data_IF_432870862115
#
_entry.id   IF_432870862115
#
_cell.length_a   1.000
_cell.length_b   1.000
_cell.length_c   1.000
_cell.angle_alpha   90.00
_cell.angle_beta   90.00
_cell.angle_gamma   90.00
#
_symmetry.space_group_name_H-M   'P 1'
#
loop_
_entity.id
_entity.type
_entity.pdbx_description
1 polymer ?
#
# COMPACT_ATOMS: atom_id res chain seq x y z
N UNK A 1 21.28 -50.40 -42.46
CA UNK A 1 22.08 -49.81 -41.83
C UNK A 1 20.85 -49.42 -40.73
N UNK A 2 21.10 -49.91 -39.65
CA UNK A 2 20.47 -50.08 -38.45
C UNK A 2 20.22 -48.47 -38.21
N UNK A 3 18.78 -48.12 -36.98
CA UNK A 3 18.55 -46.80 -37.20
C UNK A 3 19.09 -46.72 -35.26
N UNK A 4 20.18 -46.21 -35.17
CA UNK A 4 20.79 -46.35 -33.56
C UNK A 4 19.41 -44.80 -32.55
N UNK A 5 19.04 -45.64 -32.04
CA UNK A 5 17.82 -45.00 -31.00
C UNK A 5 18.44 -43.39 -30.25
N UNK A 6 17.93 -41.97 -30.60
CA UNK A 6 18.68 -41.01 -29.71
C UNK A 6 18.34 -41.18 -28.74
N UNK A 7 19.32 -41.34 -27.61
CA UNK A 7 18.94 -41.20 -26.38
C UNK A 7 19.02 -39.80 -25.72
N UNK A 8 17.24 -39.18 -25.84
CA UNK A 8 17.46 -37.99 -25.50
C UNK A 8 17.59 -37.66 -23.65
N UNK A 9 18.23 -36.92 -23.82
CA UNK A 9 19.04 -36.80 -22.18
C UNK A 9 17.54 -35.47 -21.70
N UNK A 10 16.38 -36.69 -20.90
CA UNK A 10 15.30 -36.12 -20.34
C UNK A 10 16.06 -36.11 -19.14
N UNK A 11 16.18 -34.91 -18.87
CA UNK A 11 16.56 -33.98 -17.42
C UNK A 11 15.51 -33.53 -16.75
N UNK A 12 14.78 -34.83 -15.92
CA UNK A 12 13.84 -34.48 -15.16
C UNK A 12 13.66 -33.27 -14.31
N UNK A 13 11.95 -32.49 -14.77
CA UNK A 13 11.93 -31.31 -14.29
C UNK A 13 11.82 -30.66 -12.52
N UNK A 14 12.63 -29.51 -12.18
CA UNK A 14 12.99 -29.60 -11.17
C UNK A 14 12.47 -29.75 -9.54
N UNK A 15 12.37 -30.84 -9.51
CA UNK A 15 10.85 -30.63 -8.19
C UNK A 15 10.92 -29.78 -7.32
N UNK A 16 9.89 -29.10 -7.21
CA UNK A 16 9.47 -27.53 -6.62
C UNK A 16 9.43 -27.99 -4.95
N UNK A 17 9.26 -29.16 -4.43
CA UNK A 17 8.82 -29.70 -2.88
C UNK A 17 10.49 -29.45 -2.34
N UNK A 18 11.45 -30.02 -3.04
CA UNK A 18 12.88 -30.20 -3.18
C UNK A 18 13.30 -28.25 -2.46
N UNK A 19 13.22 -27.47 -3.13
CA UNK A 19 13.55 -26.61 -2.96
C UNK A 19 12.97 -25.65 -1.95
N UNK A 20 11.32 -25.97 -1.57
CA UNK A 20 10.99 -25.66 -0.51
C UNK A 20 11.02 -25.89 0.82
N UNK A 21 11.64 -27.33 0.89
CA UNK A 21 12.30 -28.11 2.05
C UNK A 21 13.58 -27.75 2.44
N UNK A 22 14.40 -26.70 1.46
CA UNK A 22 15.80 -26.29 1.68
C UNK A 22 16.10 -25.61 2.88
N UNK A 23 16.76 -25.78 3.60
CA UNK A 23 17.28 -24.98 4.55
C UNK A 23 17.59 -23.11 4.01
N UNK A 24 17.77 -23.04 3.26
CA UNK A 24 17.97 -21.78 2.38
C UNK A 24 16.66 -21.03 2.32
N UNK A 25 15.56 -21.82 1.66
CA UNK A 25 14.33 -21.66 1.72
C UNK A 25 13.80 -21.06 3.06
N UNK A 26 14.04 -21.79 4.04
CA UNK A 26 13.21 -21.66 5.48
C UNK A 26 13.86 -20.51 5.99
N UNK A 27 15.72 -19.61 5.84
CA UNK A 27 15.78 -18.80 6.03
C UNK A 27 14.95 -17.64 5.16
N UNK A 28 15.12 -17.56 3.38
CA UNK A 28 15.03 -16.10 3.12
C UNK A 28 12.81 -16.65 4.02
N UNK A 29 12.42 -17.01 4.13
CA UNK A 29 10.98 -17.37 4.90
C UNK A 29 11.30 -16.51 6.23
N UNK A 30 11.77 -16.74 7.10
CA UNK A 30 12.40 -15.98 8.28
C UNK A 30 12.63 -14.72 7.73
N UNK A 31 12.96 -14.31 6.71
CA UNK A 31 14.11 -13.20 6.35
C UNK A 31 12.52 -12.04 5.92
N UNK A 32 11.60 -12.67 4.92
CA UNK A 32 10.01 -12.20 4.48
C UNK A 32 9.48 -11.92 6.07
N UNK A 33 9.08 -12.82 6.54
CA UNK A 33 8.66 -12.54 7.96
C UNK A 33 9.43 -11.54 8.97
N UNK A 34 10.35 -11.48 9.02
CA UNK A 34 10.68 -10.28 9.98
C UNK A 34 10.43 -8.78 9.17
N UNK A 35 10.59 -9.08 7.41
CA UNK A 35 10.41 -7.43 7.18
C UNK A 35 9.07 -7.39 7.31
N UNK A 36 8.23 -8.37 7.31
CA UNK A 36 6.60 -7.86 7.25
C UNK A 36 6.28 -7.26 8.73
N UNK A 37 6.87 -7.54 9.59
CA UNK A 37 6.38 -7.15 10.96
C UNK A 37 6.53 -5.97 11.03
N UNK A 38 7.66 -5.34 10.57
CA UNK A 38 7.75 -3.61 10.98
C UNK A 38 6.66 -2.64 9.80
N UNK A 39 6.91 -3.39 8.58
CA UNK A 39 5.90 -3.06 7.63
C UNK A 39 4.45 -2.96 7.68
N UNK A 40 3.93 -4.27 8.78
CA UNK A 40 2.41 -4.39 9.12
C UNK A 40 2.41 -3.69 10.24
N UNK A 41 3.29 -2.75 11.58
CA UNK A 41 2.79 -2.04 12.38
C UNK A 41 3.13 -0.92 11.46
N UNK A 42 3.90 0.01 10.76
CA UNK A 42 4.07 0.86 9.82
C UNK A 42 2.50 1.07 9.39
N UNK A 43 1.91 0.47 8.38
CA UNK A 43 0.49 0.05 8.02
C UNK A 43 -0.33 0.16 9.53
N UNK A 44 -0.53 -0.35 10.63
CA UNK A 44 -1.58 -0.43 11.39
C UNK A 44 -1.42 0.93 12.27
N UNK A 45 -0.64 1.21 12.26
CA UNK A 45 -0.47 2.75 13.03
C UNK A 45 -0.09 4.04 11.81
N UNK A 46 -0.65 3.97 10.61
CA UNK A 46 -1.15 4.70 9.85
C UNK A 46 -2.63 4.51 10.17
N UNK A 47 -3.43 3.36 9.87
CA UNK A 47 -4.75 3.01 9.95
C UNK A 47 -5.14 3.82 11.67
N UNK A 48 -4.25 3.62 12.71
CA UNK A 48 -4.61 4.46 13.75
C UNK A 48 -4.87 5.83 13.69
N UNK A 49 -3.94 6.54 13.21
CA UNK A 49 -3.72 8.11 12.71
C UNK A 49 -4.56 8.27 12.24
N UNK A 50 -5.39 7.66 10.61
CA UNK A 50 -6.89 7.90 10.20
C UNK A 50 -7.62 7.79 11.16
N UNK A 51 -7.69 6.75 12.11
CA UNK A 51 -9.54 6.71 12.64
C UNK A 51 -8.99 7.81 13.87
N UNK A 52 -7.79 8.37 14.43
CA UNK A 52 -7.88 9.36 15.47
C UNK A 52 -8.40 10.61 14.47
N UNK A 53 -7.84 11.35 13.59
CA UNK A 53 -7.91 12.42 12.69
C UNK A 53 -9.52 12.38 12.17
N UNK A 54 -10.33 10.98 12.01
CA UNK A 54 -11.84 11.07 11.87
C UNK A 54 -12.53 11.01 13.00
N UNK A 55 -11.73 10.88 14.48
CA UNK A 55 -12.48 11.43 15.74
C UNK A 55 -12.33 12.74 16.17
N UNK A 56 -11.21 13.40 16.10
CA UNK A 56 -10.97 14.58 15.61
C UNK A 56 -11.95 15.61 14.85
N UNK A 57 -11.94 15.41 14.14
CA UNK A 57 -12.77 15.86 12.43
C UNK A 57 -14.12 15.74 12.77
N UNK A 58 -14.63 14.89 13.37
CA UNK A 58 -16.52 14.54 13.41
C UNK A 58 -16.75 14.08 14.73
N UNK A 59 -16.33 14.60 15.57
CA UNK A 59 -16.26 14.67 17.13
C UNK A 59 -16.09 15.80 17.61
N UNK A 60 -15.00 15.84 17.92
CA UNK A 60 -14.50 17.18 18.83
C UNK A 60 -14.22 18.55 17.66
N UNK A 61 -13.90 18.46 16.64
CA UNK A 61 -14.10 19.48 16.12
C UNK A 61 -15.26 20.39 15.83
N UNK A 62 -16.57 19.77 15.76
CA UNK A 62 -17.97 20.43 15.54
C UNK A 62 -17.96 20.74 16.95
N UNK A 63 -17.88 20.12 18.07
CA UNK A 63 -18.36 20.54 19.57
C UNK A 63 -16.98 21.91 19.96
N UNK A 64 -16.15 21.79 19.39
CA UNK A 64 -14.80 22.81 20.07
C UNK A 64 -15.45 24.01 19.03
N UNK A 65 -16.07 23.97 18.12
CA UNK A 65 -16.99 24.79 17.54
C UNK A 65 -18.15 25.60 18.28
N UNK A 66 -18.91 24.92 19.34
CA UNK A 66 -20.11 25.12 19.98
C UNK A 66 -21.35 24.60 19.03
N UNK A 67 -21.12 23.23 18.07
CA UNK A 67 -21.77 22.77 17.64
C UNK A 67 -22.51 21.71 18.56
N UNK A 68 -23.94 22.05 18.76
CA UNK A 68 -24.25 20.63 19.82
C UNK A 68 -24.39 19.27 19.72
N UNK A 69 -24.03 19.22 18.16
CA UNK A 69 -23.91 17.69 17.55
C UNK A 69 -22.94 17.50 16.64
N UNK A 70 -22.60 16.58 15.69
CA UNK A 70 -22.17 16.86 13.67
C UNK A 70 -23.30 16.90 13.43
N UNK A 71 -23.39 17.76 12.91
CA UNK A 71 -24.31 18.58 11.70
C UNK A 71 -24.60 17.63 10.60
N UNK A 72 -26.03 17.08 9.68
CA UNK A 72 -25.82 16.29 8.82
C UNK A 72 -24.91 16.82 7.10
N UNK A 73 -24.73 18.33 7.30
CA UNK A 73 -24.14 18.60 6.23
C UNK A 73 -22.47 18.71 6.59
N UNK A 74 -21.68 18.53 8.02
CA UNK A 74 -20.30 19.04 8.49
C UNK A 74 -19.48 17.47 7.73
N UNK A 75 -19.59 16.88 6.82
CA UNK A 75 -18.84 16.47 5.66
C UNK A 75 -18.43 16.68 4.17
N UNK A 76 -20.00 18.17 4.04
CA UNK A 76 -19.26 19.01 2.74
C UNK A 76 -18.32 20.02 3.02
N UNK A 77 -17.83 20.69 4.05
CA UNK A 77 -16.14 21.41 4.23
C UNK A 77 -15.31 20.17 3.99
N UNK A 78 -15.42 19.10 5.17
CA UNK A 78 -14.15 18.36 5.21
C UNK A 78 -13.94 17.62 4.01
N UNK A 79 -14.93 17.31 2.88
CA UNK A 79 -14.91 16.46 1.78
C UNK A 79 -14.31 18.30 0.54
N UNK A 80 -14.23 19.19 1.24
CA UNK A 80 -14.00 19.85 -0.12
C UNK A 80 -12.02 20.34 0.65
N UNK A 81 -11.96 20.50 1.81
CA UNK A 81 -10.59 20.15 2.74
C UNK A 81 -9.78 19.09 2.26
N UNK A 82 -10.26 17.54 2.42
CA UNK A 82 -9.71 16.46 1.43
C UNK A 82 -9.20 16.83 0.39
N UNK A 83 -10.25 17.22 -0.47
CA UNK A 83 -9.84 17.26 -1.92
C UNK A 83 -8.76 18.87 -2.08
N UNK A 84 -8.22 19.42 -1.64
CA UNK A 84 -7.69 20.64 -1.32
C UNK A 84 -6.45 20.10 -1.09
N UNK A 85 -6.42 19.83 0.05
CA UNK A 85 -4.75 18.98 0.89
C UNK A 85 -4.32 17.75 -0.52
N UNK A 86 -5.24 17.16 -0.56
CA UNK A 86 -5.22 16.01 -1.91
C UNK A 86 -4.41 16.95 -2.92
N UNK A 87 -5.20 17.45 -3.44
CA UNK A 87 -4.41 17.76 -4.94
C UNK A 87 -3.08 18.88 -4.68
N UNK A 88 -2.82 19.72 -3.49
CA UNK A 88 -1.77 20.44 -2.96
C UNK A 88 -0.56 18.94 -2.89
N UNK A 89 -0.98 17.59 -2.45
CA UNK A 89 -0.19 16.91 -2.32
C UNK A 89 0.52 16.51 -3.60
N UNK A 90 -0.42 16.03 -4.51
CA UNK A 90 -0.33 15.84 -6.11
C UNK A 90 0.67 17.09 -6.35
N UNK A 91 0.40 18.21 -6.53
CA UNK A 91 1.12 18.93 -7.21
C UNK A 91 2.24 19.59 -6.94
N UNK A 92 2.38 19.32 -5.51
CA UNK A 92 3.42 19.70 -4.50
C UNK A 92 4.64 18.71 -4.52
N UNK A 93 4.00 17.30 -4.25
CA UNK A 93 5.31 16.30 -3.91
C UNK A 93 5.37 15.17 -5.53
N UNK A 94 6.49 14.77 -5.28
CA UNK A 94 6.70 13.53 -6.45
C UNK A 94 6.35 12.43 -5.91
N UNK A 95 5.52 12.15 -7.03
CA UNK A 95 4.72 11.23 -7.24
C UNK A 95 3.20 11.56 -7.33
N UNK A 96 2.78 11.33 -8.29
CA UNK A 96 1.21 10.94 -8.93
C UNK A 96 0.06 10.78 -8.16
N UNK A 97 0.29 10.97 -6.99
CA UNK A 97 -0.51 9.83 -5.88
C UNK A 97 -1.21 8.33 -6.58
N UNK A 98 -0.50 7.85 -7.24
CA UNK A 98 -0.39 6.63 -7.51
C UNK A 98 -0.27 6.44 -8.77
N UNK A 99 -0.04 4.85 -9.71
CA UNK A 99 0.04 4.56 -11.38
C UNK A 99 -1.23 4.87 -11.42
N UNK A 100 -0.88 5.33 -12.76
CA UNK A 100 -2.10 5.53 -13.69
C UNK A 100 -3.01 4.29 -14.03
N UNK A 101 -4.69 4.10 -13.78
CA UNK A 101 -4.73 2.65 -14.59
C UNK A 101 -5.45 2.60 -15.80
N UNK A 102 -5.30 3.87 -16.88
CA UNK A 102 -5.02 3.84 -18.21
C UNK A 102 -4.21 3.10 -18.52
N UNK A 103 -2.69 2.87 -18.05
CA UNK A 103 -1.54 2.02 -18.42
C UNK A 103 -1.74 0.27 -18.08
N UNK A 104 -3.59 0.14 -17.77
CA UNK A 104 -3.52 -1.03 -17.48
C UNK A 104 -2.64 -2.17 -16.03
N UNK A 105 -2.47 -2.90 -15.79
CA UNK A 105 -1.52 -3.72 -14.71
C UNK A 105 -0.32 -3.64 -15.76
N UNK A 106 -0.02 -3.37 -16.25
CA UNK A 106 1.54 -2.90 -16.61
C UNK A 106 1.94 -3.08 -15.15
N UNK A 107 3.26 -3.95 -14.99
CA UNK A 107 3.66 -3.96 -13.83
C UNK A 107 4.57 -3.02 -13.42
N UNK A 108 4.94 -2.02 -13.63
CA UNK A 108 5.63 -0.66 -13.35
C UNK A 108 6.40 -1.41 -11.91
N UNK A 109 7.43 -0.88 -11.94
CA UNK A 109 8.35 -1.45 -10.51
C UNK A 109 7.27 -0.91 -9.62
N UNK A 110 8.33 -1.18 -8.42
CA UNK A 110 8.00 -0.77 -7.21
C UNK A 110 7.86 0.67 -6.79
N UNK A 111 6.70 1.54 -6.29
CA UNK A 111 7.00 2.95 -6.21
C UNK A 111 8.12 3.03 -5.88
N UNK A 112 8.46 4.64 -6.07
CA UNK A 112 10.36 4.96 -5.83
C UNK A 112 9.83 5.29 -4.39
N UNK A 113 10.94 4.97 -3.67
CA UNK A 113 10.64 5.71 -2.39
C UNK A 113 10.86 6.94 -1.90
N UNK A 114 10.99 7.97 -3.10
CA UNK A 114 10.99 9.22 -3.14
C UNK A 114 9.31 9.88 -3.25
N UNK A 115 8.61 9.10 -3.59
CA UNK A 115 7.21 9.12 -4.07
C UNK A 115 6.10 8.19 -2.96
N UNK A 116 7.13 7.84 -2.06
CA UNK A 116 5.99 7.53 -0.90
C UNK A 116 5.13 8.22 0.11
N UNK A 117 6.21 9.52 0.65
CA UNK A 117 5.76 10.67 1.42
C UNK A 117 4.53 11.07 0.79
N UNK A 118 4.25 11.35 -0.53
CA UNK A 118 3.32 11.79 -1.38
C UNK A 118 2.18 10.77 -1.46
N UNK A 119 2.72 9.42 -1.30
CA UNK A 119 1.67 8.61 -1.56
C UNK A 119 0.50 8.79 -0.16
N UNK A 120 1.27 8.42 0.88
CA UNK A 120 0.96 8.39 2.31
C UNK A 120 0.21 9.61 2.95
N UNK A 121 0.76 11.26 2.11
CA UNK A 121 -0.16 12.36 2.75
C UNK A 121 -1.34 12.27 1.66
N UNK A 122 -1.49 11.70 0.48
CA UNK A 122 -2.33 11.92 -0.11
C UNK A 122 -3.62 10.93 0.09
N UNK A 123 -2.85 9.64 0.66
CA UNK A 123 -3.63 8.78 1.30
C UNK A 123 -4.45 9.50 2.71
N UNK A 124 -3.71 10.21 3.74
CA UNK A 124 -4.00 10.39 4.95
C UNK A 124 -5.04 11.23 4.55
N UNK A 125 -4.78 12.56 3.84
CA UNK A 125 -5.81 13.16 3.48
C UNK A 125 -7.13 12.95 3.07
N UNK A 126 -6.94 12.01 2.29
CA UNK A 126 -8.45 11.32 1.12
C UNK A 126 -9.33 10.25 2.37
N UNK A 127 -8.60 9.86 3.50
CA UNK A 127 -8.82 8.60 4.68
C UNK A 127 -9.76 9.23 5.79
N UNK A 128 -8.83 10.44 6.11
CA UNK A 128 -8.90 10.90 7.47
C UNK A 128 -9.83 12.28 7.95
N UNK A 129 -10.46 12.64 6.21
CA UNK A 129 -11.29 13.64 6.53
C UNK A 129 -12.66 13.31 5.52
#
# INVERSE_FOLDING_TARGET
MSAEPAAGDGTAPPDPLAVMRSRKYLGLLVMVAALGVPVSAAAFGFLALVQELQSLTYKDLPRALGLDGTPLWWPLPLLAVSGLLTALTIRHLPGTGGHKPAEGRVSGGPAAARDLPGIALAALASLGL
#
